data_IF_517151419935
#
_entry.id   IF_517151419935
#
_cell.length_a   1.000
_cell.length_b   1.000
_cell.length_c   1.000
_cell.angle_alpha   90.00
_cell.angle_beta   90.00
_cell.angle_gamma   90.00
#
_symmetry.space_group_name_H-M   'P 1'
#
loop_
_entity.id
_entity.type
_entity.pdbx_description
1 polymer ?
#
# COMPACT_ATOMS: atom_id res chain seq x y z
N UNK A 1 17.35 11.28 -8.89
CA UNK A 1 16.25 11.27 -8.59
C UNK A 1 16.12 10.70 -7.33
N UNK A 2 15.39 11.96 -6.47
CA UNK A 2 15.80 11.81 -4.34
C UNK A 2 15.06 10.95 -4.04
N UNK A 3 13.94 10.06 -4.82
CA UNK A 3 13.55 8.77 -3.77
C UNK A 3 13.13 7.78 -4.51
N UNK A 4 14.14 7.10 -5.73
CA UNK A 4 14.09 6.06 -6.36
C UNK A 4 14.22 4.46 -5.43
N UNK A 5 14.76 4.68 -4.43
CA UNK A 5 14.84 3.99 -3.92
C UNK A 5 14.04 3.19 -3.13
N UNK A 6 12.87 3.65 -2.01
CA UNK A 6 12.25 4.14 -1.76
C UNK A 6 10.83 3.41 -2.26
N UNK A 7 11.17 4.25 -3.21
CA UNK A 7 9.99 3.76 -4.28
C UNK A 7 9.32 2.74 -5.16
N UNK A 8 11.04 1.79 -5.18
CA UNK A 8 11.19 0.97 -5.72
C UNK A 8 11.21 -0.28 -4.67
N UNK A 9 11.16 -0.31 -3.27
CA UNK A 9 10.88 -1.09 -2.32
C UNK A 9 8.97 -0.87 -1.69
N UNK A 10 8.51 0.23 -2.05
CA UNK A 10 7.04 0.22 -2.05
C UNK A 10 6.33 -0.45 -2.99
N UNK A 11 6.82 -0.25 -4.59
CA UNK A 11 7.00 -1.17 -5.34
C UNK A 11 6.84 -2.49 -4.97
N UNK A 12 7.70 -3.39 -5.21
CA UNK A 12 8.13 -4.15 -5.03
C UNK A 12 7.58 -5.29 -3.72
N UNK A 13 7.01 -3.94 -2.72
CA UNK A 13 5.79 -4.86 -1.60
C UNK A 13 4.56 -4.83 -2.15
N UNK A 14 3.98 -4.46 -2.91
CA UNK A 14 3.06 -4.16 -3.56
C UNK A 14 2.94 -5.70 -4.94
N UNK A 15 3.92 -5.33 -5.49
CA UNK A 15 3.94 -6.97 -6.38
C UNK A 15 4.28 -8.44 -5.57
N UNK A 16 4.58 -8.24 -4.33
CA UNK A 16 4.81 -9.81 -3.42
C UNK A 16 3.51 -9.67 -3.56
N UNK A 17 2.77 -8.84 -2.44
CA UNK A 17 1.31 -9.09 -1.85
C UNK A 17 0.37 -9.69 -3.37
N UNK A 18 0.41 -9.13 -4.78
CA UNK A 18 -0.29 -9.07 -5.70
C UNK A 18 0.42 -10.73 -6.34
N UNK A 19 1.48 -11.64 -6.14
CA UNK A 19 1.85 -12.29 -6.61
C UNK A 19 1.24 -13.35 -5.51
N UNK A 20 1.13 -13.30 -4.70
CA UNK A 20 0.76 -14.12 -3.74
C UNK A 20 -0.86 -14.42 -3.64
N UNK A 21 -1.52 -13.27 -3.63
CA UNK A 21 -3.26 -13.22 -3.75
C UNK A 21 -3.67 -12.57 -5.12
N UNK A 22 -3.30 -12.58 -5.80
CA UNK A 22 -3.62 -12.44 -7.40
C UNK A 22 -4.87 -11.50 -7.26
N UNK A 23 -5.53 -11.56 -8.22
CA UNK A 23 -7.04 -11.38 -8.24
C UNK A 23 -7.75 -11.78 -7.56
N UNK A 24 -8.98 -11.10 -6.72
CA UNK A 24 -10.26 -11.23 -6.21
C UNK A 24 -10.63 -11.06 -5.08
N UNK A 25 -9.72 -10.55 -3.82
CA UNK A 25 -10.18 -9.94 -2.62
C UNK A 25 -10.81 -8.71 -2.66
N UNK A 26 -11.58 -8.24 -1.87
CA UNK A 26 -11.84 -7.20 -1.12
C UNK A 26 -10.52 -6.19 -1.09
N UNK A 27 -10.46 -4.74 -1.25
CA UNK A 27 -10.07 -3.73 -1.18
C UNK A 27 -9.00 -4.10 0.17
N UNK A 28 -10.04 -4.30 1.45
CA UNK A 28 -9.26 -4.50 2.73
C UNK A 28 -8.53 -5.76 2.62
N UNK A 29 -8.47 -6.64 2.28
CA UNK A 29 -7.46 -7.45 2.36
C UNK A 29 -5.66 -7.05 1.79
N UNK A 30 -6.28 -6.38 -0.15
CA UNK A 30 -4.85 -6.01 -0.01
C UNK A 30 -4.27 -4.84 1.10
N UNK A 31 -5.03 -4.18 1.03
CA UNK A 31 -4.54 -3.07 2.77
C UNK A 31 -3.51 -3.87 3.32
N UNK A 32 -4.24 -4.76 4.04
CA UNK A 32 -3.88 -5.39 5.32
C UNK A 32 -2.37 -6.22 4.67
N UNK A 33 -2.35 -7.07 3.46
CA UNK A 33 -1.60 -7.93 3.35
C UNK A 33 -0.39 -6.78 3.09
N UNK A 34 -0.85 -5.17 2.09
CA UNK A 34 0.50 -4.35 2.17
C UNK A 34 0.99 -4.36 3.74
N UNK A 35 0.24 -3.86 3.67
CA UNK A 35 0.70 -3.19 5.52
C UNK A 35 2.03 -4.29 6.32
N UNK A 36 1.27 -5.27 6.22
CA UNK A 36 2.23 -6.83 6.23
C UNK A 36 3.59 -6.39 5.72
N UNK A 37 3.10 -6.63 4.39
CA UNK A 37 5.13 -6.09 3.96
C UNK A 37 5.66 -5.44 3.74
N UNK A 38 4.75 -3.91 3.63
CA UNK A 38 5.62 -2.87 4.40
C UNK A 38 6.58 -2.79 5.74
N UNK A 39 5.97 -2.93 6.65
CA UNK A 39 6.20 -3.76 8.18
C UNK A 39 7.31 -4.90 7.90
N UNK A 40 7.26 -5.83 7.36
CA UNK A 40 8.89 -6.33 7.13
C UNK A 40 9.60 -5.89 6.40
N UNK A 41 9.46 -4.76 5.72
CA UNK A 41 10.68 -3.86 4.71
C UNK A 41 11.07 -2.58 6.11
N UNK A 42 10.79 -2.85 7.01
CA UNK A 42 10.96 -1.51 7.88
C UNK A 42 10.09 -0.30 6.82
N UNK A 43 9.58 -0.19 6.40
CA UNK A 43 8.66 1.13 5.84
C UNK A 43 7.73 1.52 6.49
N UNK A 44 7.85 3.08 7.37
CA UNK A 44 6.86 3.33 8.08
C UNK A 44 5.66 3.52 7.31
N UNK A 45 4.80 3.29 7.75
CA UNK A 45 3.22 3.87 6.94
C UNK A 45 2.13 3.97 8.16
N UNK A 46 1.05 4.55 7.46
CA UNK A 46 -0.39 4.23 7.94
C UNK A 46 -1.52 4.20 7.14
N UNK A 47 -2.36 3.61 8.10
CA UNK A 47 -3.64 2.64 7.47
C UNK A 47 -4.73 3.59 7.58
N UNK A 48 -5.89 3.70 6.18
CA UNK A 48 -6.95 4.59 6.94
C UNK A 48 -6.86 5.93 7.23
N UNK A 49 -5.50 6.51 7.07
CA UNK A 49 -5.22 7.92 7.03
C UNK A 49 -6.63 8.50 7.15
N UNK A 50 -7.31 9.20 7.54
CA UNK A 50 -8.50 10.26 7.57
C UNK A 50 -8.16 11.62 6.80
N UNK A 51 -8.25 11.52 5.78
CA UNK A 51 -8.25 12.56 4.60
C UNK A 51 -9.59 13.41 4.52
N UNK A 52 -9.69 14.67 4.52
CA UNK A 52 -10.63 15.38 4.00
C UNK A 52 -10.81 15.04 2.36
N UNK A 53 -11.78 14.78 2.01
CA UNK A 53 -12.27 14.13 0.48
C UNK A 53 -13.64 15.31 0.42
N UNK A 54 -13.43 16.16 -0.54
CA UNK A 54 -14.16 16.87 -1.19
C UNK A 54 -15.26 16.06 -2.47
N UNK A 55 -16.08 15.99 -2.54
CA UNK A 55 -16.70 14.83 -3.42
C UNK A 55 -17.61 16.03 -4.51
N UNK A 56 -17.23 16.39 -5.61
CA UNK A 56 -17.78 17.13 -6.56
C UNK A 56 -18.59 18.51 -5.95
N UNK A 57 -17.68 19.08 -4.38
CA UNK A 57 -18.04 20.43 -3.85
C UNK A 57 -18.62 20.26 -2.56
N UNK A 58 -18.62 19.55 -1.98
CA UNK A 58 -19.34 18.93 -0.82
C UNK A 58 -18.20 18.11 -0.30
#
# INVERSE_FOLDING_TARGET
>A
MKYKDLTGRVIGAAMEVHKHLGNRFQEVIYQRALSIELNMQNIHHEREKEMSLEYKGF
#
